data_IF_111600003392
#
_entry.id   IF_111600003392
#
_cell.length_a   1.000
_cell.length_b   1.000
_cell.length_c   1.000
_cell.angle_alpha   90.00
_cell.angle_beta   90.00
_cell.angle_gamma   90.00
#
_symmetry.space_group_name_H-M   'P 1'
#
loop_
_entity.id
_entity.type
_entity.pdbx_description
1 polymer ?
#
# COMPACT_ATOMS: atom_id res chain seq x y z
N UNK A 1 -28.00 14.54 -3.06
CA UNK A 1 -27.41 12.87 -2.96
C UNK A 1 -25.50 13.64 -2.88
N UNK A 2 -24.96 13.36 -1.80
CA UNK A 2 -23.67 13.63 -1.50
C UNK A 2 -23.16 12.30 -1.54
N UNK A 3 -22.20 12.13 -2.78
CA UNK A 3 -21.50 10.41 -2.49
C UNK A 3 -20.66 10.87 -1.90
N UNK A 4 -20.75 10.31 -0.44
CA UNK A 4 -19.48 10.29 0.45
C UNK A 4 -18.32 9.90 -0.01
N UNK A 5 -16.89 10.40 -0.69
CA UNK A 5 -16.35 9.62 -0.74
C UNK A 5 -15.60 9.18 0.18
N UNK A 6 -15.34 7.98 0.18
CA UNK A 6 -14.74 6.94 0.99
C UNK A 6 -12.67 6.96 0.68
N UNK A 7 -12.33 7.21 1.78
CA UNK A 7 -11.17 7.63 1.49
C UNK A 7 -10.33 5.97 1.28
N UNK A 8 -10.55 5.09 0.55
CA UNK A 8 -9.91 4.12 0.30
C UNK A 8 -8.36 4.29 -0.29
N UNK A 9 -7.49 4.20 0.74
CA UNK A 9 -6.01 4.66 -0.40
C UNK A 9 -5.93 3.79 -0.66
N UNK A 10 -6.11 4.14 -1.81
CA UNK A 10 -5.89 3.23 -3.29
C UNK A 10 -4.48 3.42 -3.90
N UNK A 11 -3.72 2.69 -3.45
CA UNK A 11 -2.39 2.51 -4.46
C UNK A 11 -2.38 1.99 -5.44
N UNK A 12 -2.09 2.72 -6.57
CA UNK A 12 -2.66 1.91 -7.46
C UNK A 12 -1.07 0.96 -8.01
N UNK A 13 -1.13 -0.04 -9.00
CA UNK A 13 -0.84 -1.30 -8.98
C UNK A 13 0.53 -0.18 -9.94
N UNK A 14 0.72 0.08 -10.91
CA UNK A 14 1.50 1.18 -11.40
C UNK A 14 2.47 2.11 -10.71
N UNK A 15 1.57 2.13 -9.54
CA UNK A 15 2.06 3.93 -8.43
C UNK A 15 3.60 3.05 -7.33
N UNK A 16 3.44 2.01 -7.58
CA UNK A 16 4.40 0.79 -7.04
C UNK A 16 5.40 1.12 -7.58
N UNK A 17 5.74 0.57 -8.99
CA UNK A 17 6.78 0.60 -10.07
C UNK A 17 7.15 1.98 -10.43
N UNK A 18 6.56 3.05 -10.68
CA UNK A 18 6.87 4.31 -10.54
C UNK A 18 8.00 4.72 -9.43
N UNK A 19 7.16 4.85 -8.26
CA UNK A 19 7.96 4.82 -6.55
C UNK A 19 9.10 4.56 -6.44
N UNK A 20 8.87 2.96 -6.79
CA UNK A 20 9.98 1.87 -7.06
C UNK A 20 11.23 2.58 -7.92
N UNK A 21 11.38 3.07 -9.31
CA UNK A 21 12.27 2.98 -10.09
C UNK A 21 12.67 4.96 -9.27
N UNK A 22 11.76 5.08 -8.37
CA UNK A 22 12.70 6.65 -8.16
C UNK A 22 13.88 6.36 -6.61
N UNK A 23 13.34 5.29 -6.00
CA UNK A 23 13.54 5.48 -4.86
C UNK A 23 15.12 4.47 -4.88
N UNK A 24 14.95 3.70 -5.81
CA UNK A 24 16.08 2.94 -6.57
C UNK A 24 17.39 2.68 -5.47
N UNK A 25 18.12 4.26 -5.92
CA UNK A 25 19.47 4.55 -5.69
C UNK A 25 19.55 4.48 -3.73
N UNK A 26 18.02 4.61 -3.02
CA UNK A 26 17.99 4.58 -1.91
C UNK A 26 18.19 3.19 -1.03
N UNK A 27 19.30 3.03 -0.34
CA UNK A 27 19.98 2.10 0.61
C UNK A 27 18.59 1.07 1.06
N UNK A 28 17.60 1.72 1.37
CA UNK A 28 16.27 1.28 2.22
C UNK A 28 15.06 1.55 1.24
N UNK A 29 15.17 2.04 0.38
CA UNK A 29 14.03 2.90 -0.14
C UNK A 29 12.94 1.97 -1.07
N UNK A 30 13.26 1.02 -1.85
CA UNK A 30 12.30 -0.14 -2.28
C UNK A 30 12.02 -0.87 -0.91
N UNK A 31 12.60 -1.27 0.53
CA UNK A 31 12.13 -1.58 1.46
C UNK A 31 10.79 -1.19 2.34
N UNK A 32 10.93 0.13 2.19
CA UNK A 32 10.29 1.14 2.78
C UNK A 32 8.77 1.15 2.24
N UNK A 33 9.10 1.01 0.57
CA UNK A 33 8.25 1.46 -0.21
C UNK A 33 7.29 0.01 0.33
N UNK A 34 7.66 -1.13 0.08
CA UNK A 34 7.03 -2.71 -0.11
C UNK A 34 6.11 -2.24 1.30
N UNK A 35 6.68 -1.68 2.53
CA UNK A 35 5.95 -1.46 4.11
C UNK A 35 4.81 -0.58 3.82
N UNK A 36 4.72 0.38 2.90
CA UNK A 36 3.98 1.04 2.68
C UNK A 36 2.66 0.13 1.56
N UNK A 37 3.27 -0.54 0.65
CA UNK A 37 2.39 -1.49 -0.29
C UNK A 37 1.89 -2.67 0.95
N UNK A 38 2.37 -2.78 1.79
CA UNK A 38 1.76 -3.77 2.58
C UNK A 38 0.54 -3.14 3.57
N UNK A 39 0.95 -2.31 4.07
CA UNK A 39 -0.45 -1.46 4.57
C UNK A 39 -1.50 -0.89 3.55
N UNK A 40 -1.17 -0.50 1.93
CA UNK A 40 -2.62 -0.52 1.60
C UNK A 40 -3.01 -1.79 0.99
N UNK A 41 -2.41 -2.94 1.17
CA UNK A 41 -3.20 -3.71 0.77
C UNK A 41 -3.63 -4.42 1.81
N UNK A 42 -3.84 -4.40 3.32
CA UNK A 42 -3.97 -4.64 4.52
C UNK A 42 -5.66 -4.37 3.89
N UNK A 43 -6.47 -5.41 4.74
CA UNK A 43 -7.82 -5.46 4.45
C UNK A 43 -8.56 -5.50 5.77
N UNK A 44 -7.77 -6.16 6.78
CA UNK A 44 -8.18 -6.93 7.80
C UNK A 44 -7.58 -6.26 9.25
N UNK A 45 -6.70 -5.62 9.04
CA UNK A 45 -5.80 -5.00 10.59
C UNK A 45 -6.40 -3.58 10.43
N UNK A 46 -7.05 -3.13 11.85
CA UNK A 46 -6.30 -1.24 12.33
C UNK A 46 -5.53 -0.97 11.50
N UNK A 47 -6.10 0.18 11.26
CA UNK A 47 -4.80 1.30 10.44
C UNK A 47 -4.09 2.00 11.18
N UNK A 48 -4.47 1.91 12.66
CA UNK A 48 -3.27 2.45 13.79
C UNK A 48 -2.77 1.56 14.56
N UNK A 49 -2.98 0.29 14.41
CA UNK A 49 -2.30 -1.03 14.75
C UNK A 49 -0.60 -0.91 13.65
N UNK A 50 -1.45 -0.79 12.44
CA UNK A 50 0.03 -0.61 11.59
C UNK A 50 0.65 0.18 11.40
N UNK A 51 0.46 1.25 11.59
CA UNK A 51 1.17 2.51 12.31
C UNK A 51 2.18 2.15 13.31
N UNK A 52 1.29 1.50 14.43
CA UNK A 52 1.53 1.95 15.43
C UNK A 52 3.09 0.63 15.49
N UNK A 53 2.73 -0.49 14.89
CA UNK A 53 3.59 -1.37 14.41
C UNK A 53 4.95 -0.93 13.91
N UNK A 54 4.66 -0.13 12.95
CA UNK A 54 6.12 0.46 12.16
C UNK A 54 7.11 1.82 13.25
N UNK A 55 6.48 1.87 13.99
CA UNK A 55 6.90 3.54 14.98
C UNK A 55 7.43 1.94 16.24
N UNK A 56 7.34 0.93 16.41
CA UNK A 56 7.74 0.21 17.68
C UNK A 56 6.99 0.24 19.03
N UNK A 57 5.44 0.83 18.61
CA UNK A 57 4.74 1.29 19.82
C UNK A 57 3.69 0.02 20.25
N UNK A 58 3.52 0.06 21.29
CA UNK A 58 2.62 -0.94 21.80
C UNK A 58 1.22 0.21 21.85
N UNK A 59 0.38 -0.75 20.76
CA UNK A 59 -0.92 -0.24 20.55
C UNK A 59 -2.37 -0.96 21.23
N UNK A 60 -3.12 -0.38 21.68
CA UNK A 60 -4.27 -1.04 21.89
C UNK A 60 -5.37 -1.00 20.99
N UNK A 61 -5.33 -2.06 20.44
CA UNK A 61 -6.68 -2.00 18.84
C UNK A 61 -8.18 -1.58 19.52
N UNK A 62 -8.14 -1.31 20.96
CA UNK A 62 -9.98 -1.02 21.24
C UNK A 62 -10.04 0.83 21.27
N UNK A 63 -9.10 0.86 21.70
CA UNK A 63 -8.02 2.58 21.21
C UNK A 63 -9.34 3.07 19.70
N UNK A 64 -8.82 2.05 18.75
CA UNK A 64 -9.34 2.73 17.91
C UNK A 64 -10.77 3.55 17.08
N UNK A 65 -11.97 2.78 18.68
CA UNK A 65 -13.13 3.50 18.44
C UNK A 65 -13.58 3.75 16.56
N UNK A 66 -13.62 2.56 16.03
CA UNK A 66 -14.64 2.63 14.62
C UNK A 66 -13.62 3.70 14.03
N UNK A 67 -12.69 4.53 14.37
CA UNK A 67 -12.10 5.40 13.41
C UNK A 67 -11.12 5.51 12.20
N UNK A 68 -11.09 4.17 11.68
CA UNK A 68 -10.37 4.15 10.32
C UNK A 68 -11.58 2.69 9.39
N UNK A 69 -11.43 2.67 8.11
CA UNK A 69 -11.57 2.11 7.64
C UNK A 69 -11.77 0.50 8.07
N UNK A 70 -10.78 -0.14 8.10
CA UNK A 70 -11.07 -1.39 8.43
C UNK A 70 -11.86 -2.03 9.95
N UNK A 71 -11.97 -0.95 10.49
CA UNK A 71 -11.99 -1.23 12.09
C UNK A 71 -13.90 -0.83 11.64
N UNK A 72 -14.33 -0.44 10.70
CA UNK A 72 -15.85 0.04 10.02
C UNK A 72 -16.46 -1.48 9.84
N UNK A 73 -15.52 -1.51 8.52
CA UNK A 73 -16.29 -2.49 8.26
C UNK A 73 -16.18 -3.91 8.96
N UNK A 74 -17.89 -4.61 8.80
CA UNK A 74 -18.02 -5.50 9.43
C UNK A 74 -17.72 -6.56 8.18
N UNK A 75 -16.74 -7.22 7.34
CA UNK A 75 -16.85 -7.60 6.44
C UNK A 75 -16.09 -9.39 7.54
N UNK A 76 -16.36 -10.43 7.00
CA UNK A 76 -15.51 -11.82 6.96
C UNK A 76 -14.45 -11.97 6.09
N UNK A 77 -13.15 -12.55 6.40
CA UNK A 77 -12.07 -12.75 5.83
C UNK A 77 -11.81 -14.31 4.99
N UNK A 78 -11.64 -14.60 4.66
CA UNK A 78 -11.01 -16.09 4.17
C UNK A 78 -9.70 -15.73 3.64
N UNK A 79 -8.66 -17.40 3.69
CA UNK A 79 -7.38 -17.69 3.15
C UNK A 79 -7.74 -18.13 1.64
N UNK A 80 -7.54 -17.49 1.02
CA UNK A 80 -7.60 -18.23 -1.06
C UNK A 80 -5.64 -18.88 -0.83
N UNK A 81 -6.10 -20.00 -1.24
CA UNK A 81 -4.53 -20.25 -2.15
C UNK A 81 -4.78 -20.13 -2.97
N UNK A 82 -3.09 -19.37 -3.36
CA UNK A 82 -3.21 -18.61 -4.52
C UNK A 82 -1.96 -19.18 -5.54
N UNK A 83 -1.19 -20.71 -4.64
CA UNK A 83 -0.18 -20.91 -5.55
C UNK A 83 0.22 -21.48 -6.77
N UNK A 84 -0.90 -21.95 -7.17
CA UNK A 84 -1.08 -21.79 -9.04
C UNK A 84 -0.75 -20.58 -9.39
N UNK A 85 -1.42 -19.70 -9.08
CA UNK A 85 -1.07 -18.23 -10.06
C UNK A 85 0.26 -18.16 -10.22
N UNK A 86 0.84 -18.40 -8.43
CA UNK A 86 2.62 -18.21 -8.42
C UNK A 86 3.26 -18.96 -9.46
N UNK A 87 3.14 -20.05 -9.62
CA UNK A 87 3.69 -20.63 -10.92
C UNK A 87 3.39 -20.93 -11.63
N UNK A 88 2.51 -19.81 -12.52
CA UNK A 88 2.41 -19.85 -13.70
C UNK A 88 3.15 -18.56 -13.97
N UNK A 89 2.89 -17.57 -13.08
CA UNK A 89 3.33 -16.47 -13.60
C UNK A 89 5.08 -16.37 -13.72
N UNK A 90 5.84 -17.22 -12.81
CA UNK A 90 7.14 -18.20 -12.44
C UNK A 90 7.61 -19.08 -14.35
N UNK A 91 6.20 -19.35 -14.87
CA UNK A 91 6.79 -20.08 -15.92
C UNK A 91 6.68 -18.99 -17.15
N UNK A 92 5.75 -18.13 -17.18
CA UNK A 92 5.95 -16.93 -18.09
C UNK A 92 7.30 -16.51 -17.81
N UNK A 93 7.59 -16.12 -17.00
CA UNK A 93 8.94 -15.08 -16.56
C UNK A 93 10.33 -15.90 -16.87
N UNK A 94 9.78 -17.40 -17.06
CA UNK A 94 11.15 -17.89 -17.35
C UNK A 94 11.15 -18.32 -18.59
N UNK A 95 10.00 -18.66 -19.54
CA UNK A 95 10.00 -18.39 -21.14
C UNK A 95 10.62 -16.72 -21.17
N UNK A 96 10.46 -16.00 -21.08
CA UNK A 96 10.46 -14.30 -21.26
C UNK A 96 12.20 -14.71 -20.85
N UNK A 97 12.60 -15.14 -19.77
CA UNK A 97 14.16 -15.10 -19.93
C UNK A 97 14.93 -15.93 -20.69
N UNK A 98 13.84 -17.24 -21.43
CA UNK A 98 14.83 -18.54 -22.01
C UNK A 98 15.13 -17.47 -23.70
N UNK A 99 14.27 -16.63 -24.08
CA UNK A 99 14.07 -15.22 -25.18
C UNK A 99 14.72 -14.60 -25.16
N UNK A 100 15.31 -14.15 -24.12
CA UNK A 100 15.97 -12.84 -23.70
C UNK A 100 15.00 -11.65 -23.91
N UNK A 101 13.57 -12.03 -22.89
CA UNK A 101 12.91 -10.96 -23.34
C UNK A 101 12.46 -10.14 -21.84
N UNK A 102 12.64 -8.83 -22.06
CA UNK A 102 12.61 -8.15 -20.31
C UNK A 102 10.75 -7.96 -20.04
N UNK A 103 10.21 -8.26 -18.79
CA UNK A 103 8.71 -8.28 -18.89
C UNK A 103 8.85 -7.29 -17.82
N UNK A 104 7.83 -5.86 -17.95
CA UNK A 104 7.36 -4.78 -17.65
C UNK A 104 6.47 -5.68 -16.89
N UNK A 105 5.55 -5.03 -15.07
CA UNK A 105 4.16 -5.37 -15.16
C UNK A 105 3.17 -5.68 -15.79
N UNK A 106 3.27 -4.30 -17.02
CA UNK A 106 2.08 -4.19 -17.53
C UNK A 106 2.45 -5.60 -18.44
N UNK A 107 3.48 -6.25 -19.26
CA UNK A 107 3.67 -7.31 -20.43
C UNK A 107 3.18 -8.53 -19.40
N UNK A 108 3.66 -8.60 -18.18
CA UNK A 108 3.49 -9.78 -17.44
C UNK A 108 1.91 -10.12 -17.46
N UNK A 109 0.91 -9.33 -16.93
CA UNK A 109 -0.60 -9.25 -16.87
C UNK A 109 -0.97 -9.38 -18.06
N UNK A 110 -0.48 -8.41 -19.21
CA UNK A 110 -1.35 -8.92 -20.22
C UNK A 110 -1.08 -10.85 -20.89
N UNK A 111 -0.06 -11.12 -20.82
CA UNK A 111 0.73 -12.32 -21.19
C UNK A 111 -0.16 -13.15 -20.02
N UNK A 112 -0.03 -13.02 -18.91
CA UNK A 112 -1.02 -14.32 -18.28
C UNK A 112 -2.51 -14.22 -18.25
N UNK A 113 -3.40 -12.58 -18.75
CA UNK A 113 -4.49 -12.79 -19.58
C UNK A 113 -4.48 -13.19 -20.83
N UNK A 114 -3.61 -13.75 -21.74
CA UNK A 114 -3.73 -14.14 -22.66
C UNK A 114 -3.60 -13.32 -23.54
N UNK A 115 -3.53 -12.06 -23.60
CA UNK A 115 -3.35 -11.10 -24.14
C UNK A 115 -1.97 -10.83 -24.41
N UNK A 116 -1.76 -9.58 -25.30
CA UNK A 116 0.02 -9.16 -25.39
C UNK A 116 0.52 -10.24 -26.58
N UNK A 117 2.35 -9.73 -26.93
CA UNK A 117 2.61 -10.43 -27.91
C UNK A 117 2.70 -12.01 -27.67
N UNK A 118 1.51 -12.68 -28.39
CA UNK A 118 1.64 -14.26 -28.52
C UNK A 118 3.48 -14.49 -28.36
N UNK A 119 4.60 -14.48 -28.61
CA UNK A 119 5.41 -14.66 -28.40
C UNK A 119 5.68 -15.27 -26.78
N UNK A 120 4.83 -14.40 -25.84
CA UNK A 120 5.49 -14.51 -24.82
C UNK A 120 3.98 -14.96 -23.47
N UNK A 121 3.03 -15.71 -24.54
CA UNK A 121 2.13 -16.48 -23.77
C UNK A 121 2.15 -17.67 -23.60
N UNK A 122 2.16 -18.40 -22.41
CA UNK A 122 3.12 -19.96 -22.23
C UNK A 122 1.67 -20.39 -22.55
N UNK A 123 1.49 -21.93 -23.49
CA UNK A 123 0.23 -22.73 -23.70
C UNK A 123 -0.43 -23.33 -22.64
N UNK A 124 0.29 -23.58 -21.91
CA UNK A 124 0.16 -24.03 -20.35
C UNK A 124 -0.17 -23.35 -19.16
N UNK A 125 -0.31 -22.10 -19.68
CA UNK A 125 -0.92 -21.44 -18.50
C UNK A 125 -2.80 -20.57 -19.06
N UNK A 126 -3.54 -21.19 -18.54
CA UNK A 126 -4.73 -20.54 -18.07
C UNK A 126 -4.90 -19.56 -18.24
N UNK A 127 -5.45 -18.33 -18.81
CA UNK A 127 -6.02 -17.08 -18.35
C UNK A 127 -6.71 -17.29 -17.08
N UNK A 128 -6.69 -16.56 -15.99
CA UNK A 128 -7.31 -16.55 -14.85
C UNK A 128 -9.00 -15.75 -15.11
N UNK A 129 -9.66 -16.16 -14.74
CA UNK A 129 -10.98 -15.53 -15.02
C UNK A 129 -11.64 -14.80 -13.30
N UNK A 130 -10.73 -13.76 -12.77
CA UNK A 130 -10.58 -12.83 -11.91
C UNK A 130 -10.22 -10.94 -12.62
N UNK A 131 -11.32 -10.50 -12.40
CA UNK A 131 -11.02 -9.26 -12.90
C UNK A 131 -9.38 -8.52 -12.53
N UNK A 132 -9.37 -7.67 -13.45
CA UNK A 132 -7.80 -7.00 -13.56
C UNK A 132 -6.95 -6.83 -11.73
N UNK A 133 -7.82 -5.89 -11.25
CA UNK A 133 -7.33 -5.64 -10.20
C UNK A 133 -7.22 -6.47 -9.30
N UNK A 134 -7.83 -7.58 -9.38
CA UNK A 134 -7.26 -8.81 -8.58
C UNK A 134 -5.89 -9.87 -8.93
N UNK A 135 -5.69 -9.14 -10.37
CA UNK A 135 -4.36 -9.73 -10.51
C UNK A 135 -3.18 -9.23 -10.01
N UNK A 136 -4.25 -8.07 -10.38
CA UNK A 136 -2.86 -6.92 -9.51
C UNK A 136 -2.44 -7.34 -8.37
N UNK A 137 -3.43 -7.33 -7.53
CA UNK A 137 -3.39 -7.29 -5.97
C UNK A 137 -2.43 -8.66 -5.89
N UNK A 138 -2.73 -9.82 -6.38
CA UNK A 138 -2.08 -11.37 -6.58
C UNK A 138 -0.62 -10.69 -7.19
N UNK A 139 -0.40 -10.30 -8.01
CA UNK A 139 1.26 -9.91 -8.28
C UNK A 139 2.09 -9.49 -7.60
N UNK A 140 1.34 -8.44 -6.96
CA UNK A 140 1.87 -6.98 -5.64
C UNK A 140 2.46 -8.27 -4.44
N UNK A 141 1.32 -8.98 -3.86
CA UNK A 141 1.34 -10.07 -2.95
C UNK A 141 2.54 -10.70 -3.32
N UNK A 142 2.70 -11.49 -4.63
CA UNK A 142 3.89 -12.00 -4.42
C UNK A 142 5.16 -11.46 -4.42
N UNK A 143 5.45 -10.27 -5.08
CA UNK A 143 6.26 -9.45 -4.82
C UNK A 143 7.05 -8.88 -3.24
N UNK A 144 5.86 -8.38 -2.42
CA UNK A 144 5.87 -8.58 -1.37
C UNK A 144 6.57 -9.56 -0.30
N UNK A 145 6.39 -10.98 -0.61
CA UNK A 145 6.82 -11.86 -0.38
C UNK A 145 7.56 -12.52 -0.99
N UNK A 146 8.49 -11.40 -1.93
CA UNK A 146 9.60 -12.07 -2.76
C UNK A 146 9.77 -13.43 -3.41
N UNK A 147 8.50 -13.83 -3.77
CA UNK A 147 8.09 -14.87 -4.93
C UNK A 147 9.00 -13.98 -6.69
N UNK A 148 8.41 -12.83 -6.47
CA UNK A 148 9.36 -12.46 -7.66
C UNK A 148 9.75 -11.33 -7.01
N UNK A 149 10.50 -10.48 -8.07
CA UNK A 149 11.45 -9.05 -7.44
C UNK A 149 11.58 -8.39 -8.77
N UNK A 150 12.00 -7.20 -8.49
CA UNK A 150 12.52 -6.19 -9.46
C UNK A 150 13.54 -6.06 -9.83
N UNK A 151 13.85 -5.95 -11.51
CA UNK A 151 14.77 -5.65 -12.18
C UNK A 151 14.99 -4.44 -12.48
N UNK A 152 16.02 -3.57 -12.28
CA UNK A 152 15.75 -2.30 -13.12
C UNK A 152 16.87 -2.25 -14.23
N UNK A 153 16.12 -1.34 -15.43
CA UNK A 153 17.55 -1.08 -16.46
C UNK A 153 16.88 0.71 -16.36
N UNK A 154 18.38 0.80 -16.30
CA UNK A 154 18.54 2.24 -16.60
C UNK A 154 18.93 2.85 -18.26
N UNK A 155 17.65 3.62 -18.47
CA UNK A 155 18.04 4.03 -19.75
C UNK A 155 18.76 5.38 -19.67
N UNK A 156 18.89 6.17 -20.93
CA UNK A 156 19.02 7.42 -20.79
C UNK A 156 18.27 8.70 -20.10
N UNK A 157 17.06 8.17 -20.00
CA UNK A 157 16.09 9.03 -19.15
C UNK A 157 15.07 9.03 -18.30
N UNK A 158 15.40 7.23 -18.09
CA UNK A 158 14.38 6.98 -17.20
C UNK A 158 15.07 5.73 -16.46
N UNK A 159 14.51 5.40 -15.16
CA UNK A 159 14.57 3.95 -14.92
C UNK A 159 13.59 2.99 -14.84
N UNK A 160 13.24 2.31 -15.55
CA UNK A 160 12.45 1.37 -15.77
C UNK A 160 12.59 -0.14 -14.57
N UNK A 161 11.36 -0.23 -14.24
CA UNK A 161 11.47 -1.71 -13.53
C UNK A 161 10.77 -2.67 -14.49
N UNK A 162 11.18 -3.83 -14.52
CA UNK A 162 11.06 -5.08 -14.99
C UNK A 162 10.34 -6.27 -13.61
N UNK A 163 9.74 -7.04 -14.03
CA UNK A 163 9.94 -8.44 -13.00
C UNK A 163 10.29 -10.01 -13.57
N UNK A 164 11.28 -10.31 -12.49
CA UNK A 164 11.88 -11.33 -12.66
C UNK A 164 11.47 -12.33 -11.16
N UNK A 165 11.95 -13.78 -11.60
CA UNK A 165 12.05 -14.99 -10.43
C UNK A 165 12.24 -14.04 -9.29
N UNK A 166 11.77 -14.42 -8.27
CA UNK A 166 12.01 -13.87 -6.61
C UNK A 166 13.14 -14.96 -5.92
N UNK A 167 13.73 -14.38 -4.80
CA UNK A 167 14.97 -15.57 -4.12
C UNK A 167 13.51 -16.42 -3.62
N UNK A 168 12.21 -16.28 -3.24
CA UNK A 168 11.49 -17.33 -2.86
C UNK A 168 10.91 -18.35 -3.51
N UNK A 169 11.10 -17.95 -4.65
CA UNK A 169 10.63 -19.26 -5.96
C UNK A 169 10.95 -20.78 -5.87
N UNK A 170 12.30 -20.64 -4.96
CA UNK A 170 12.69 -21.99 -5.48
C UNK A 170 11.59 -22.90 -4.22
N UNK A 171 11.21 -22.23 -3.29
CA UNK A 171 10.03 -22.62 -2.10
C UNK A 171 9.11 -23.50 -3.13
N UNK A 172 8.56 -23.16 -4.17
CA UNK A 172 7.61 -23.71 -5.07
C UNK A 172 7.70 -24.96 -5.74
N UNK A 173 9.39 -25.46 -5.64
CA UNK A 173 9.55 -26.91 -6.01
C UNK A 173 9.40 -27.87 -5.02
N UNK A 174 9.22 -27.13 -3.84
CA UNK A 174 8.19 -28.44 -2.63
C UNK A 174 6.97 -28.59 -3.43
N UNK A 175 6.22 -29.63 -3.37
CA UNK A 175 4.70 -29.50 -3.50
C UNK A 175 3.72 -29.17 -3.00
N UNK A 176 4.13 -28.96 -1.71
CA UNK A 176 3.71 -29.08 0.00
C UNK A 176 3.36 -27.52 0.12
N UNK A 177 4.04 -26.67 -0.40
CA UNK A 177 4.57 -25.01 -0.42
C UNK A 177 3.49 -24.65 -0.71
N UNK A 178 2.36 -24.09 0.46
CA UNK A 178 1.22 -23.01 -0.40
C UNK A 178 1.48 -21.73 0.11
N UNK A 179 0.61 -21.18 -0.91
CA UNK A 179 1.02 -19.37 -0.54
C UNK A 179 -0.54 -18.97 -0.23
N UNK A 180 -1.00 -18.39 0.38
CA UNK A 180 -2.20 -17.87 0.58
C UNK A 180 -2.46 -16.14 0.97
N UNK A 181 -3.35 -15.89 0.57
CA UNK A 181 -3.94 -14.40 0.49
C UNK A 181 -5.08 -14.02 1.10
N UNK A 182 -5.23 -13.21 2.24
CA UNK A 182 -6.83 -12.74 2.38
C UNK A 182 -7.09 -12.24 1.92
N UNK A 183 -8.59 -13.02 1.14
CA UNK A 183 -9.54 -11.93 0.65
C UNK A 183 -10.81 -11.74 1.30
N UNK A 184 -11.55 -10.89 0.84
CA UNK A 184 -13.09 -11.06 1.21
C UNK A 184 -14.30 -12.05 0.89
N UNK A 185 -14.68 -12.93 2.33
CA UNK A 185 -15.72 -13.63 1.76
C UNK A 185 -16.48 -13.17 0.80
N UNK A 186 -17.10 -13.98 -0.25
CA UNK A 186 -18.81 -13.58 -0.42
C UNK A 186 -19.81 -13.66 0.53
N UNK A 187 -20.83 -13.03 0.72
CA UNK A 187 -21.54 -13.17 1.29
C UNK A 187 -22.53 -14.35 0.98
N UNK A 188 -22.76 -15.45 0.98
CA UNK A 188 -23.97 -16.14 0.48
C UNK A 188 -25.22 -15.74 2.00
N UNK A 189 -25.89 -15.06 1.68
CA UNK A 189 -27.45 -14.41 1.69
C UNK A 189 -28.31 -15.77 2.90
N UNK A 190 -27.97 -14.71 4.13
CA UNK A 190 -28.85 -15.21 5.08
C UNK A 190 -28.69 -13.83 5.34
N UNK A 191 -30.10 -13.28 5.30
CA UNK A 191 -30.82 -11.99 6.05
C UNK A 191 -30.65 -12.29 7.25
N UNK A 192 -30.07 -11.60 7.82
CA UNK A 192 -30.17 -10.63 9.24
C UNK A 192 -30.12 -8.90 9.12
N UNK A 193 -30.94 -8.42 9.15
CA UNK A 193 -31.36 -7.04 9.09
C UNK A 193 -30.98 -6.22 10.16
N UNK A 194 -29.40 -6.09 10.13
CA UNK A 194 -29.21 -4.50 11.03
C UNK A 194 -28.48 -3.65 10.79
N UNK A 195 -29.04 -2.15 10.57
CA UNK A 195 -28.88 -0.53 9.65
C UNK A 195 -27.89 -0.66 9.88
N UNK A 196 -26.89 0.20 8.92
CA UNK A 196 -25.95 0.95 8.71
C UNK A 196 -25.86 2.26 9.66
N UNK A 197 -24.64 1.72 10.62
CA UNK A 197 -24.73 3.08 11.66
C UNK A 197 -23.68 3.86 10.88
N UNK A 198 -24.02 4.90 10.01
CA UNK A 198 -22.98 6.15 9.76
C UNK A 198 -21.96 6.88 10.60
N UNK A 199 -21.08 6.89 10.55
CA UNK A 199 -20.05 7.36 11.00
C UNK A 199 -19.80 9.12 11.16
N UNK A 200 -20.78 9.86 11.78
CA UNK A 200 -20.37 11.49 12.10
C UNK A 200 -20.48 11.85 13.16
N UNK A 201 -19.15 11.79 13.78
CA UNK A 201 -18.96 13.02 15.14
C UNK A 201 -19.76 13.84 15.07
N UNK A 202 -20.07 14.46 15.14
CA UNK A 202 -20.65 15.73 15.82
C UNK A 202 -20.71 16.06 17.34
N UNK A 203 -19.94 16.92 18.03
CA UNK A 203 -19.94 17.00 19.74
C UNK A 203 -21.00 18.29 19.86
N UNK A 204 -22.54 17.60 20.85
CA UNK A 204 -23.51 18.61 20.86
C UNK A 204 -22.99 19.30 22.66
N UNK A 205 -22.52 19.97 22.87
CA UNK A 205 -22.30 20.48 23.97
C UNK A 205 -23.52 20.83 24.37
N UNK A 206 -24.14 20.42 25.63
CA UNK A 206 -25.21 20.67 26.30
C UNK A 206 -24.67 21.73 27.48
N UNK A 207 -25.01 23.39 27.39
CA UNK A 207 -25.09 24.20 28.68
C UNK A 207 -25.80 23.35 29.89
N UNK A 208 -25.18 23.61 31.03
CA UNK A 208 -25.51 24.00 32.23
C UNK A 208 -25.22 24.94 32.59
N UNK A 209 -25.95 26.14 33.62
CA UNK A 209 -25.48 26.71 34.61
C UNK A 209 -25.05 27.23 35.61
N UNK A 210 -24.05 27.76 36.26
CA UNK A 210 -24.24 28.71 37.67
C UNK A 210 -23.12 28.27 38.40
N UNK A 211 -22.34 29.70 38.64
CA UNK A 211 -22.07 30.51 39.56
C UNK A 211 -20.97 31.22 39.78
N UNK A 212 -21.01 32.49 39.17
CA UNK A 212 -19.61 33.60 39.53
C UNK A 212 -19.14 33.39 40.92
N UNK A 213 -17.99 33.79 40.91
CA UNK A 213 -17.34 34.44 41.92
C UNK A 213 -15.84 35.07 41.45
N UNK A 214 -15.86 36.48 41.49
CA UNK A 214 -14.37 37.46 40.72
C UNK A 214 -13.29 37.36 41.95
N UNK A 215 -12.07 38.22 41.66
CA UNK A 215 -11.75 38.41 42.48
C UNK A 215 -10.00 37.82 42.44
N UNK A 216 -8.98 38.12 41.78
CA UNK A 216 -8.24 38.91 42.05
C UNK A 216 -7.11 39.66 40.27
N UNK A 217 -7.02 41.11 41.03
CA UNK A 217 -6.81 41.75 40.07
C UNK A 217 -5.10 41.84 39.73
N UNK A 218 -5.17 42.31 38.35
CA UNK A 218 -3.83 43.10 37.81
C UNK A 218 -2.82 42.31 38.02
N UNK A 219 -1.33 42.74 36.86
CA UNK A 219 -1.32 43.25 35.75
C UNK A 219 -0.02 43.13 35.56
N UNK A 220 0.55 42.93 34.00
CA UNK A 220 0.46 44.38 33.07
C UNK A 220 0.99 43.89 31.63
N UNK A 221 0.12 43.74 30.85
CA UNK A 221 0.76 45.15 29.63
C UNK A 221 1.86 44.58 28.73
N UNK A 222 1.01 43.93 27.61
CA UNK A 222 1.32 44.74 26.52
C UNK A 222 2.47 44.52 25.27
N UNK A 223 3.00 44.47 24.25
CA UNK A 223 2.14 44.49 23.01
C UNK A 223 2.04 43.66 21.55
N UNK A 224 1.19 43.17 21.37
CA UNK A 224 1.03 43.68 19.80
C UNK A 224 2.39 42.71 18.71
N UNK A 225 1.30 42.47 18.18
CA UNK A 225 1.24 42.63 16.40
C UNK A 225 2.61 41.33 15.88
N UNK A 226 1.77 40.37 15.31
CA UNK A 226 2.34 39.93 13.49
C UNK A 226 3.36 40.74 12.73
N UNK A 227 4.24 40.29 12.32
CA UNK A 227 4.68 40.02 10.76
C UNK A 227 5.86 39.30 10.30
N UNK A 228 5.28 38.65 9.32
CA UNK A 228 6.60 37.60 8.74
C UNK A 228 7.25 38.48 7.70
N UNK A 229 8.75 38.30 7.82
CA UNK A 229 9.12 38.38 6.29
C UNK A 229 10.55 37.60 5.79
N UNK A 230 11.02 36.72 5.78
CA UNK A 230 12.07 35.67 4.55
C UNK A 230 13.42 36.59 4.75
N UNK A 231 14.30 35.47 4.76
CA UNK A 231 15.27 35.20 3.83
C UNK A 231 16.35 36.18 3.64
N UNK A 232 17.53 36.06 4.00
CA UNK A 232 18.81 36.04 2.84
C UNK A 232 20.05 35.26 3.72
N UNK A 233 20.73 34.42 2.94
CA UNK A 233 22.08 33.44 3.31
C UNK A 233 23.15 33.90 3.46
N UNK A 234 24.17 33.12 4.18
CA UNK A 234 25.20 33.36 4.18
C UNK A 234 26.31 32.23 3.85
N UNK A 235 26.68 32.33 3.23
CA UNK A 235 28.49 31.62 1.99
C UNK A 235 29.48 32.18 1.90
N UNK A 236 30.60 32.62 2.38
CA UNK A 236 31.91 31.54 1.50
C UNK A 236 33.10 32.13 2.36
N UNK A 237 33.40 31.04 2.93
CA UNK A 237 35.29 32.02 3.32
C UNK A 237 35.88 31.51 2.04
N UNK A 238 36.93 32.73 1.91
CA UNK A 238 38.16 32.42 0.54
C UNK A 238 39.19 31.83 1.96
N UNK A 239 40.53 31.05 1.79
CA UNK A 239 41.80 30.82 1.82
C UNK A 239 42.25 30.49 0.53
N UNK A 240 43.19 31.32 -0.12
CA UNK A 240 44.32 30.92 -0.80
C UNK A 240 45.49 31.64 -0.36
N UNK A 241 47.07 30.38 -0.51
CA UNK A 241 48.17 30.70 -0.11
C UNK A 241 48.93 31.38 -0.98
N UNK A 242 50.00 31.65 -0.64
CA UNK A 242 51.41 31.95 -1.17
C UNK A 242 52.38 31.07 -1.16
#
# INVERSE_FOLDING_TARGET
>A
MTQKQTVSYIMDFGDIFRISSMVVMENVGQQKLYEMVSYCQNISKCRRVLIAQHFDEVWNSEACNKMCDNCCKDISFERKNVTAYCRDLIKILQQAEEMNEKLTPLKLIDSWMGKGAAKLRVAAVAPPTLPREDLEKIIAHFLLQQYLKEDYSFTAYATISYLKVGPKANLLNNEAHAITMQVKKSAQTSFKTESPQTCHSESSDKKREGKNLDHFRKKSANMSQQSESKNTGAKKRKIDDV
#
